data_IF_183279734704
#
_entry.id   IF_183279734704
#
_cell.length_a   1.000
_cell.length_b   1.000
_cell.length_c   1.000
_cell.angle_alpha   90.00
_cell.angle_beta   90.00
_cell.angle_gamma   90.00
#
_symmetry.space_group_name_H-M   'P 1'
#
loop_
_entity.id
_entity.type
_entity.pdbx_description
1 polymer ?
#
# COMPACT_ATOMS: atom_id res chain seq x y z
N UNK A 1 5.93 8.84 -14.94
CA UNK A 1 5.36 7.84 -14.50
C UNK A 1 4.79 8.24 -13.13
N UNK A 2 4.54 9.04 -12.60
CA UNK A 2 3.57 9.14 -11.11
C UNK A 2 1.82 9.68 -12.43
N UNK A 3 1.66 10.07 -12.82
CA UNK A 3 0.33 10.38 -13.74
C UNK A 3 -0.11 8.95 -14.47
N UNK A 4 0.71 8.41 -13.96
CA UNK A 4 0.28 6.76 -14.81
C UNK A 4 -0.18 5.95 -13.64
N UNK A 5 0.38 5.99 -11.97
CA UNK A 5 0.32 5.55 -11.02
C UNK A 5 -1.43 6.23 -10.53
N UNK A 6 -1.56 7.45 -10.79
CA UNK A 6 -2.98 8.22 -10.90
C UNK A 6 -3.96 7.93 -11.50
N UNK A 7 -3.67 6.88 -12.02
CA UNK A 7 -4.59 6.08 -13.40
C UNK A 7 -5.24 4.62 -12.99
N UNK A 8 -6.79 4.88 -12.62
CA UNK A 8 -7.17 3.53 -12.14
C UNK A 8 -6.83 2.38 -12.83
N UNK A 9 -6.49 3.08 -13.79
CA UNK A 9 -6.72 1.33 -14.65
C UNK A 9 -5.12 0.94 -15.03
N UNK A 10 -3.77 1.71 -14.85
CA UNK A 10 -2.77 0.85 -14.46
C UNK A 10 -2.10 1.47 -13.49
N UNK A 11 -2.76 1.55 -11.84
CA UNK A 11 -1.84 1.98 -11.04
C UNK A 11 -1.20 1.48 -9.98
N UNK A 12 -1.84 -0.10 -9.84
CA UNK A 12 -0.97 -1.46 -9.57
C UNK A 12 0.34 -1.69 -10.06
N UNK A 13 0.46 -2.12 -11.86
CA UNK A 13 1.38 -2.17 -12.20
C UNK A 13 2.27 -1.15 -12.54
N UNK A 14 1.74 0.17 -12.52
CA UNK A 14 2.62 1.23 -12.63
C UNK A 14 3.28 0.96 -10.99
N UNK A 15 2.89 1.18 -9.53
CA UNK A 15 3.18 1.11 -8.21
C UNK A 15 4.72 -0.05 -8.75
N UNK A 16 3.94 -1.18 -8.84
CA UNK A 16 4.66 -2.05 -9.02
C UNK A 16 6.63 -1.79 -9.63
N UNK A 17 5.97 -1.15 -10.94
CA UNK A 17 7.20 -0.88 -11.67
C UNK A 17 8.09 0.22 -10.58
N UNK A 18 7.69 1.13 -10.22
CA UNK A 18 7.71 2.02 -9.70
C UNK A 18 8.95 1.86 -8.56
N UNK A 19 7.93 0.54 -7.94
CA UNK A 19 9.26 0.09 -6.61
C UNK A 19 10.54 -0.65 -7.25
N UNK A 20 10.86 -1.14 -8.15
CA UNK A 20 11.59 -1.67 -9.03
C UNK A 20 12.83 -0.57 -9.47
N UNK A 21 12.45 0.28 -9.52
CA UNK A 21 13.47 1.43 -10.13
C UNK A 21 13.53 2.73 -9.63
N UNK A 22 12.53 3.16 -8.56
CA UNK A 22 12.60 3.73 -7.79
C UNK A 22 11.94 3.91 -6.39
N UNK A 23 12.32 3.14 -5.37
CA UNK A 23 11.52 2.42 -4.24
C UNK A 23 10.98 3.52 -3.38
N UNK A 24 11.88 4.47 -3.13
CA UNK A 24 11.77 5.63 -2.14
C UNK A 24 10.31 6.08 -2.66
N UNK A 25 10.36 6.12 -4.25
CA UNK A 25 9.29 7.43 -4.70
C UNK A 25 8.16 6.28 -4.62
N UNK A 26 8.14 5.09 -4.99
CA UNK A 26 7.08 4.31 -4.52
C UNK A 26 6.35 4.51 -2.92
N UNK A 27 7.06 4.36 -2.20
CA UNK A 27 6.79 3.99 -0.72
C UNK A 27 6.27 5.97 -0.22
N UNK A 28 6.72 6.76 -0.56
CA UNK A 28 6.46 7.68 -0.83
C UNK A 28 5.14 7.87 -1.38
N UNK A 29 4.84 7.67 -2.23
CA UNK A 29 3.51 7.69 -2.89
C UNK A 29 2.26 6.55 -1.87
N UNK A 30 2.80 5.29 -1.63
CA UNK A 30 1.74 4.74 -0.88
C UNK A 30 1.64 5.73 0.53
N UNK A 31 2.53 6.19 1.15
CA UNK A 31 2.29 6.85 2.39
C UNK A 31 1.65 8.15 2.02
N UNK A 32 1.43 8.86 1.28
CA UNK A 32 0.51 9.62 0.72
C UNK A 32 -0.67 9.76 0.58
N UNK A 33 -0.88 8.60 -0.07
CA UNK A 33 -2.46 8.15 -1.22
C UNK A 33 -3.26 7.63 -0.32
N UNK A 34 -2.46 6.46 0.84
CA UNK A 34 -3.26 5.37 0.59
C UNK A 34 -2.89 5.28 2.59
N UNK A 35 -1.53 5.69 3.12
CA UNK A 35 -1.78 5.28 4.41
C UNK A 35 -1.99 6.28 5.07
N UNK A 36 -1.79 7.95 4.70
CA UNK A 36 -2.15 8.93 5.28
C UNK A 36 -3.50 9.57 5.58
N UNK A 37 -4.02 9.26 4.38
CA UNK A 37 -5.78 9.42 3.87
C UNK A 37 -6.76 8.54 5.03
N UNK A 38 -8.09 9.23 5.10
CA UNK A 38 -8.96 8.71 6.23
C UNK A 38 -9.55 7.30 5.00
N UNK A 39 -9.04 5.89 4.81
CA UNK A 39 -9.94 5.00 4.20
C UNK A 39 -11.11 4.50 4.48
N UNK A 40 -11.33 5.06 5.73
CA UNK A 40 -13.27 4.47 6.23
C UNK A 40 -14.01 5.00 5.73
N UNK A 41 -14.81 5.73 4.77
CA UNK A 41 -15.28 6.31 4.07
C UNK A 41 -14.91 6.19 2.65
N UNK A 42 -13.53 6.18 1.93
CA UNK A 42 -13.16 5.75 0.38
C UNK A 42 -13.44 4.47 -0.04
N UNK A 43 -14.31 4.09 -0.75
CA UNK A 43 -14.66 3.12 -1.66
C UNK A 43 -14.05 1.69 -1.92
N UNK A 44 -14.21 0.34 -1.99
CA UNK A 44 -13.95 -0.46 -1.83
C UNK A 44 -12.59 -1.06 -2.78
N UNK A 45 -12.57 0.43 -3.87
CA UNK A 45 -11.19 -0.22 -4.71
C UNK A 45 -10.08 0.32 -3.85
N UNK A 46 -9.95 1.07 -2.87
CA UNK A 46 -8.48 1.72 -2.75
C UNK A 46 -8.02 0.66 -1.44
N UNK A 47 -9.00 -0.18 -0.88
CA UNK A 47 -8.61 -1.72 0.00
C UNK A 47 -7.95 -2.59 -0.84
N UNK A 48 -8.56 -2.63 -2.00
CA UNK A 48 -8.03 -3.84 -2.59
C UNK A 48 -7.22 -3.48 -3.33
N UNK A 49 -6.26 -2.49 -3.72
CA UNK A 49 -5.06 -1.82 -4.23
C UNK A 49 -4.39 -1.73 -3.01
N UNK A 50 -4.57 -1.54 -1.68
CA UNK A 50 -3.72 -1.85 -0.68
C UNK A 50 -2.91 -3.23 -0.28
N UNK A 51 -4.01 -3.97 -0.76
CA UNK A 51 -3.92 -5.62 -0.24
C UNK A 51 -1.90 -5.64 -1.34
N UNK A 52 -2.57 -5.70 -3.20
CA UNK A 52 -1.78 -5.71 -3.93
C UNK A 52 -0.02 -5.27 -3.58
N UNK A 53 -0.71 -3.65 -3.11
CA UNK A 53 0.55 -2.86 -3.23
C UNK A 53 1.88 -3.42 -1.58
N UNK A 54 0.59 -3.60 -0.76
CA UNK A 54 1.57 -4.49 0.28
C UNK A 54 2.23 -5.78 0.17
N UNK A 55 1.71 -6.20 -0.99
CA UNK A 55 1.93 -7.58 -1.12
C UNK A 55 3.47 -7.13 -2.64
N UNK A 56 3.65 -6.50 -3.34
CA UNK A 56 4.76 -6.30 -3.77
C UNK A 56 5.41 -6.01 -2.65
N UNK A 57 5.53 -4.79 -2.24
CA UNK A 57 6.05 -4.39 -1.49
C UNK A 57 7.37 -5.63 -0.43
N UNK A 58 6.67 -6.61 -0.15
CA UNK A 58 6.94 -7.85 0.29
C UNK A 58 8.00 -8.92 -0.25
N UNK A 59 7.37 -8.77 -1.60
CA UNK A 59 7.89 -9.56 -2.35
C UNK A 59 9.13 -8.83 -3.15
N UNK A 60 9.14 -7.61 -3.43
CA UNK A 60 10.20 -7.04 -4.22
C UNK A 60 10.99 -6.29 -3.21
N UNK A 61 10.65 -5.67 -2.50
CA UNK A 61 11.58 -4.83 -1.03
C UNK A 61 11.80 -6.02 0.30
N UNK A 62 11.08 -6.87 0.21
CA UNK A 62 11.63 -7.91 1.47
C UNK A 62 10.66 -7.74 2.93
N UNK A 63 10.85 -8.32 3.51
CA UNK A 63 9.45 -8.77 4.85
C UNK A 63 10.19 -7.37 5.45
N UNK A 64 11.25 -7.11 6.12
CA UNK A 64 11.91 -5.94 6.81
C UNK A 64 11.03 -4.40 6.64
N UNK A 65 11.18 -4.41 5.27
CA UNK A 65 10.33 -3.20 4.61
C UNK A 65 9.19 -3.30 4.75
N UNK A 66 8.13 -4.52 4.43
CA UNK A 66 6.99 -4.30 4.74
C UNK A 66 6.70 -3.86 6.23
N UNK A 67 7.04 -4.31 7.06
CA UNK A 67 7.38 -4.59 8.00
C UNK A 67 7.67 -2.99 9.27
N UNK A 68 8.55 -2.23 8.86
CA UNK A 68 8.83 -0.71 8.54
C UNK A 68 7.50 0.13 7.91
N UNK A 69 7.17 -0.28 7.16
CA UNK A 69 6.08 0.50 6.44
C UNK A 69 4.78 0.44 7.42
N UNK A 70 4.51 -0.94 7.72
CA UNK A 70 3.29 -0.64 9.03
C UNK A 70 3.38 -0.30 9.99
N UNK A 71 4.42 -0.05 10.19
CA UNK A 71 4.82 0.63 11.75
C UNK A 71 5.15 2.18 11.42
N UNK A 72 4.84 2.33 10.48
CA UNK A 72 5.45 4.02 10.40
C UNK A 72 4.20 4.94 11.00
N UNK A 73 4.77 5.98 11.49
CA UNK A 73 3.91 6.83 12.30
C UNK A 73 3.23 7.69 11.91
N UNK A 74 2.93 7.46 10.17
CA UNK A 74 1.86 8.26 9.80
C UNK A 74 0.70 7.62 9.27
N UNK A 75 1.17 6.28 9.24
CA UNK A 75 -0.48 5.26 8.77
C UNK A 75 -1.65 5.89 10.02
N UNK A 76 -2.38 6.29 9.60
CA UNK A 76 -3.68 6.74 10.33
C UNK A 76 -4.11 5.30 11.01
N UNK A 77 -4.47 5.13 12.84
CA UNK A 77 -5.08 4.89 13.56
C UNK A 77 -5.97 3.87 13.37
N UNK A 78 -7.30 5.02 12.17
CA UNK A 78 -8.51 4.48 12.34
C UNK A 78 -8.40 3.24 10.83
N UNK A 79 -7.58 3.61 10.12
CA UNK A 79 -7.38 2.51 8.95
C UNK A 79 -6.65 1.36 9.69
N UNK A 80 -5.82 1.59 10.41
CA UNK A 80 -5.53 0.20 11.52
C UNK A 80 -6.60 -0.43 11.60
N UNK A 81 -7.70 0.14 11.84
CA UNK A 81 -9.06 -0.76 13.04
C UNK A 81 -9.72 -1.00 11.96
N UNK A 82 -9.70 -0.56 10.19
CA UNK A 82 -10.73 -1.14 9.91
C UNK A 82 -10.12 -2.27 9.50
N UNK A 83 -11.53 -3.38 9.40
CA UNK A 83 -11.78 -4.62 9.12
C UNK A 83 -10.89 -4.62 7.34
N UNK A 84 -11.26 -4.05 6.60
CA UNK A 84 -10.68 -4.91 5.30
C UNK A 84 -9.38 -4.57 5.65
N UNK A 85 -8.84 -3.29 5.91
CA UNK A 85 -6.76 -3.25 6.19
C UNK A 85 -6.88 -3.83 6.73
N UNK A 86 -7.12 -4.49 7.79
CA UNK A 86 -6.47 -5.52 8.40
C UNK A 86 -7.01 -6.59 7.59
N UNK A 87 -7.54 -7.42 6.92
CA UNK A 87 -7.70 -8.40 6.20
C UNK A 87 -6.49 -8.20 5.02
N UNK A 88 -6.50 -7.15 4.47
CA UNK A 88 -5.20 -7.20 3.52
C UNK A 88 -4.11 -7.04 4.00
N UNK A 89 -3.74 -6.45 5.34
CA UNK A 89 -2.47 -6.92 5.70
C UNK A 89 -1.94 -7.53 6.28
N UNK A 90 -2.62 -8.66 6.58
CA UNK A 90 -2.73 -10.02 7.07
C UNK A 90 -2.55 -10.84 6.01
N UNK A 91 -3.25 -10.80 4.89
CA UNK A 91 -2.70 -11.37 3.47
C UNK A 91 -1.27 -10.95 2.87
N UNK A 92 -0.90 -9.69 3.06
CA UNK A 92 -0.33 -9.53 2.17
C UNK A 92 1.71 -10.14 3.55
N UNK A 93 1.00 -10.23 4.83
CA UNK A 93 2.25 -10.94 5.64
C UNK A 93 1.98 -12.05 5.59
N UNK A 94 0.92 -12.96 4.85
CA UNK A 94 0.84 -14.09 4.85
C UNK A 94 0.23 -15.16 6.24
N UNK A 95 -0.66 -14.18 6.98
CA UNK A 95 -0.92 -14.46 8.22
C UNK A 95 -2.23 -15.58 7.96
N UNK A 96 -2.29 -16.35 6.82
CA UNK A 96 -3.41 -17.25 6.27
C UNK A 96 -4.07 -18.51 7.62
#
# INVERSE_FOLDING_TARGET
MEFLVTNKIFQLKAFEILLHVAPDNALNLLKRRYLSLDLSNNAKDHVADLEVMLSDIKEILGKDKLEDILSWSGFLLANKKNQRVIDAIDFAQGND
#
